data_IF_303987772414
#
_entry.id   IF_303987772414
#
_cell.length_a   1.000
_cell.length_b   1.000
_cell.length_c   1.000
_cell.angle_alpha   90.00
_cell.angle_beta   90.00
_cell.angle_gamma   90.00
#
_symmetry.space_group_name_H-M   'P 1'
#
loop_
_entity.id
_entity.type
_entity.pdbx_description
1 polymer ?
#
# COMPACT_ATOMS: atom_id res chain seq x y z
N UNK A 1 -22.74 -23.36 -22.85
CA UNK A 1 -23.91 -23.20 -22.33
C UNK A 1 -23.80 -23.56 -20.57
N UNK A 2 -24.90 -23.17 -19.74
CA UNK A 2 -24.45 -23.86 -18.47
C UNK A 2 -25.91 -24.53 -17.82
N UNK A 3 -26.05 -25.74 -17.19
CA UNK A 3 -26.79 -25.91 -16.17
C UNK A 3 -26.85 -25.40 -15.11
N UNK A 4 -28.10 -25.99 -14.55
CA UNK A 4 -28.78 -25.52 -13.34
C UNK A 4 -29.16 -26.34 -12.16
N UNK A 5 -28.78 -26.71 -10.93
CA UNK A 5 -29.26 -27.79 -10.16
C UNK A 5 -30.67 -28.44 -10.59
N UNK A 6 -31.64 -27.81 -10.94
CA UNK A 6 -32.86 -27.57 -11.31
C UNK A 6 -32.90 -29.29 -12.45
N UNK A 7 -31.97 -29.00 -13.10
CA UNK A 7 -31.80 -29.69 -14.06
C UNK A 7 -31.21 -31.46 -13.29
N UNK A 8 -30.42 -31.51 -12.45
CA UNK A 8 -30.04 -32.39 -12.04
C UNK A 8 -31.14 -32.91 -10.55
N UNK A 9 -32.10 -32.62 -10.30
CA UNK A 9 -33.49 -33.09 -9.88
C UNK A 9 -34.23 -33.52 -10.56
N UNK A 10 -33.87 -32.89 -11.75
CA UNK A 10 -35.10 -33.38 -12.81
C UNK A 10 -34.70 -34.31 -13.29
N UNK A 11 -33.19 -34.84 -13.45
CA UNK A 11 -32.41 -36.13 -13.81
C UNK A 11 -32.81 -36.98 -12.38
N UNK A 12 -32.36 -36.95 -11.55
CA UNK A 12 -32.72 -37.51 -10.56
C UNK A 12 -34.21 -38.15 -10.36
N UNK A 13 -35.07 -37.01 -10.69
CA UNK A 13 -36.46 -37.81 -10.42
C UNK A 13 -36.71 -38.35 -11.62
N UNK A 14 -36.03 -38.36 -12.90
CA UNK A 14 -36.10 -39.01 -14.14
C UNK A 14 -35.26 -40.65 -13.60
N UNK A 15 -35.08 -41.09 -12.20
CA UNK A 15 -34.94 -41.99 -12.08
C UNK A 15 -35.87 -42.90 -11.67
N UNK A 16 -36.80 -42.72 -11.10
CA UNK A 16 -37.85 -43.48 -10.75
C UNK A 16 -38.60 -43.88 -11.35
N UNK A 17 -39.22 -43.77 -12.82
CA UNK A 17 -39.63 -44.41 -13.84
C UNK A 17 -38.38 -45.76 -14.97
N UNK A 18 -36.89 -45.16 -14.78
CA UNK A 18 -35.81 -45.91 -14.92
C UNK A 18 -35.76 -47.60 -13.76
N UNK A 19 -36.59 -46.95 -12.76
CA UNK A 19 -36.18 -48.12 -11.39
C UNK A 19 -37.32 -48.79 -11.57
N UNK A 20 -38.70 -48.41 -11.90
CA UNK A 20 -40.22 -48.95 -11.79
C UNK A 20 -40.21 -49.92 -13.09
N UNK A 21 -39.75 -49.19 -13.88
CA UNK A 21 -39.99 -50.09 -15.66
C UNK A 21 -38.37 -50.21 -16.15
N UNK A 22 -37.32 -51.18 -15.68
CA UNK A 22 -36.18 -51.40 -16.24
C UNK A 22 -36.32 -51.83 -17.97
N UNK A 23 -35.41 -50.46 -18.45
CA UNK A 23 -35.51 -51.14 -19.95
C UNK A 23 -34.47 -50.20 -20.46
N UNK A 24 -33.83 -50.07 -21.72
CA UNK A 24 -33.41 -49.62 -22.07
C UNK A 24 -34.06 -48.69 -23.22
N UNK A 25 -35.48 -48.63 -23.47
CA UNK A 25 -36.89 -47.79 -23.76
C UNK A 25 -37.12 -47.14 -22.91
N UNK A 26 -37.02 -47.26 -21.65
CA UNK A 26 -37.17 -46.21 -20.47
C UNK A 26 -36.25 -45.12 -20.16
N UNK A 27 -35.27 -45.62 -20.31
CA UNK A 27 -34.23 -44.81 -20.58
C UNK A 27 -33.73 -43.79 -21.58
N UNK A 28 -33.95 -44.34 -22.54
CA UNK A 28 -34.09 -43.54 -23.59
C UNK A 28 -35.31 -42.47 -23.83
N UNK A 29 -36.69 -42.93 -23.30
CA UNK A 29 -37.33 -41.98 -23.24
C UNK A 29 -37.31 -40.48 -22.17
N UNK A 30 -36.72 -41.05 -20.93
CA UNK A 30 -36.61 -40.13 -20.14
C UNK A 30 -35.50 -39.02 -20.28
N UNK A 31 -34.39 -39.69 -21.45
CA UNK A 31 -33.26 -38.61 -22.11
C UNK A 31 -33.96 -37.78 -23.20
N UNK A 32 -34.51 -38.40 -23.57
CA UNK A 32 -35.52 -37.56 -24.78
C UNK A 32 -36.35 -36.25 -23.78
N UNK A 33 -36.73 -36.54 -23.36
CA UNK A 33 -38.01 -35.64 -22.15
C UNK A 33 -37.07 -34.76 -22.00
N UNK A 34 -36.01 -35.01 -21.10
CA UNK A 34 -34.92 -33.93 -20.63
C UNK A 34 -34.06 -33.17 -21.87
N UNK A 35 -33.73 -33.76 -23.07
CA UNK A 35 -32.84 -33.38 -24.03
C UNK A 35 -34.01 -31.89 -24.38
N UNK A 36 -35.55 -32.48 -24.39
CA UNK A 36 -36.60 -31.78 -25.48
C UNK A 36 -36.75 -30.45 -24.15
N UNK A 37 -36.55 -30.66 -23.22
CA UNK A 37 -36.93 -29.67 -21.46
C UNK A 37 -35.86 -28.74 -21.83
N UNK A 38 -34.87 -29.67 -22.09
CA UNK A 38 -33.50 -28.12 -22.02
C UNK A 38 -33.92 -27.31 -23.02
N UNK A 39 -33.65 -28.04 -23.90
CA UNK A 39 -34.02 -27.70 -25.46
C UNK A 39 -34.61 -26.30 -25.73
N UNK A 40 -36.16 -26.56 -25.18
CA UNK A 40 -37.14 -25.82 -25.19
C UNK A 40 -36.53 -24.44 -24.27
N UNK A 41 -36.30 -24.62 -23.16
CA UNK A 41 -36.01 -23.74 -21.74
C UNK A 41 -34.52 -22.88 -22.95
N UNK A 42 -33.90 -23.37 -23.03
CA UNK A 42 -32.40 -22.33 -23.87
C UNK A 42 -33.41 -21.76 -25.16
N UNK A 43 -34.04 -22.33 -25.97
CA UNK A 43 -35.08 -22.06 -27.15
C UNK A 43 -35.48 -20.44 -26.49
N UNK A 44 -36.22 -20.90 -25.26
CA UNK A 44 -36.89 -19.55 -25.10
C UNK A 44 -35.99 -18.39 -24.46
N UNK A 45 -34.96 -18.60 -23.65
CA UNK A 45 -33.93 -17.26 -22.87
C UNK A 45 -33.56 -16.58 -24.06
N UNK A 46 -33.85 -15.43 -22.97
CA UNK A 46 -33.32 -14.13 -23.68
C UNK A 46 -32.34 -14.12 -24.44
N UNK A 47 -31.93 -14.00 -25.71
CA UNK A 47 -30.74 -13.66 -26.44
C UNK A 47 -29.60 -13.21 -25.58
N UNK A 48 -28.39 -13.11 -25.72
CA UNK A 48 -27.72 -12.36 -25.17
C UNK A 48 -26.71 -11.54 -26.09
N UNK A 49 -26.85 -11.60 -27.45
CA UNK A 49 -26.49 -10.43 -28.35
C UNK A 49 -27.13 -9.15 -28.16
N UNK A 50 -28.62 -8.94 -27.42
CA UNK A 50 -29.08 -7.97 -27.21
C UNK A 50 -29.12 -7.65 -25.93
N UNK A 51 -28.47 -7.78 -25.40
CA UNK A 51 -27.81 -7.63 -23.19
C UNK A 51 -26.82 -6.62 -23.74
N UNK A 52 -26.74 -5.17 -23.06
CA UNK A 52 -25.45 -4.69 -22.93
C UNK A 52 -25.52 -5.04 -20.72
N UNK A 53 -24.33 -4.78 -20.86
CA UNK A 53 -23.61 -4.17 -19.42
C UNK A 53 -23.07 -3.42 -19.17
N UNK A 54 -23.15 -2.24 -18.53
CA UNK A 54 -22.19 -1.50 -18.09
C UNK A 54 -21.92 -1.20 -16.59
N UNK A 55 -20.64 -1.01 -16.25
CA UNK A 55 -20.31 -0.93 -14.98
C UNK A 55 -20.02 0.98 -14.72
N UNK A 56 -20.35 0.80 -13.60
CA UNK A 56 -20.14 2.11 -12.73
C UNK A 56 -18.87 2.21 -11.76
N UNK A 57 -17.59 2.97 -12.46
CA UNK A 57 -16.42 2.50 -11.34
C UNK A 57 -16.91 2.77 -10.20
N UNK A 58 -15.99 2.48 -9.46
CA UNK A 58 -16.80 2.52 -7.60
C UNK A 58 -15.71 3.73 -7.18
N UNK A 59 -15.89 4.28 -6.42
CA UNK A 59 -14.66 5.77 -6.06
C UNK A 59 -13.82 4.60 -4.99
N UNK A 60 -12.53 5.44 -5.02
CA UNK A 60 -11.45 5.52 -4.16
C UNK A 60 -12.03 5.13 -2.55
N UNK A 61 -11.34 3.98 -1.83
CA UNK A 61 -11.83 3.48 -0.75
C UNK A 61 -10.23 3.63 0.14
N UNK A 62 -10.67 3.73 1.34
CA UNK A 62 -9.18 3.55 2.22
C UNK A 62 -9.15 1.97 2.50
N UNK A 63 -8.11 1.38 3.07
CA UNK A 63 -8.41 -0.14 3.51
C UNK A 63 -8.97 0.28 4.77
N UNK A 64 -9.88 -0.90 4.94
CA UNK A 64 -11.12 -0.96 5.98
C UNK A 64 -12.31 -0.62 6.03
N UNK A 65 -12.74 0.95 4.68
CA UNK A 65 -13.64 0.57 4.43
C UNK A 65 -14.09 -0.24 2.59
N UNK A 66 -15.49 0.61 2.37
CA UNK A 66 -16.75 -0.15 1.58
C UNK A 66 -16.15 0.47 0.73
N UNK A 67 -16.17 0.22 -0.57
CA UNK A 67 -17.33 0.61 -1.78
C UNK A 67 -18.48 -0.12 -2.47
N UNK A 68 -19.12 0.45 -3.11
CA UNK A 68 -20.37 0.22 -4.06
C UNK A 68 -19.92 -0.02 -5.80
N UNK A 69 -20.08 -1.74 -5.95
CA UNK A 69 -19.64 -1.34 -7.64
C UNK A 69 -21.09 -1.35 -8.66
N UNK A 70 -21.30 -0.77 -9.23
CA UNK A 70 -23.26 -0.80 -9.84
C UNK A 70 -23.01 -1.23 -11.32
N UNK A 71 -23.79 -2.48 -11.51
CA UNK A 71 -23.71 -3.22 -12.45
C UNK A 71 -25.26 -2.55 -13.33
N UNK A 72 -25.31 -1.64 -14.36
CA UNK A 72 -26.46 -1.69 -15.33
C UNK A 72 -26.60 -2.87 -16.15
N UNK A 73 -27.32 -3.60 -15.86
CA UNK A 73 -28.34 -4.35 -17.11
C UNK A 73 -29.06 -3.81 -17.79
N UNK A 74 -28.78 -4.02 -19.35
CA UNK A 74 -30.02 -3.53 -20.18
C UNK A 74 -30.42 -4.62 -21.11
N UNK A 75 -31.51 -5.13 -21.58
CA UNK A 75 -32.30 -5.98 -22.08
C UNK A 75 -32.65 -5.29 -23.40
N UNK A 76 -32.12 -5.36 -24.20
CA UNK A 76 -32.88 -4.26 -25.41
C UNK A 76 -33.89 -5.54 -26.43
N UNK A 77 -33.72 -6.57 -26.00
CA UNK A 77 -34.31 -8.02 -26.88
C UNK A 77 -36.41 -8.10 -26.63
N UNK A 78 -37.10 -8.80 -27.19
CA UNK A 78 -38.40 -9.12 -26.93
C UNK A 78 -38.59 -9.73 -25.66
N UNK A 79 -37.66 -10.65 -25.10
CA UNK A 79 -38.24 -11.90 -24.24
C UNK A 79 -37.74 -11.24 -22.67
N UNK A 80 -38.30 -11.49 -22.03
CA UNK A 80 -38.09 -11.34 -20.74
C UNK A 80 -36.63 -12.32 -20.31
N UNK A 81 -35.15 -11.18 -19.94
CA UNK A 81 -34.17 -11.71 -19.45
C UNK A 81 -34.46 -12.41 -18.11
N UNK A 82 -34.19 -13.75 -17.79
CA UNK A 82 -33.71 -14.15 -16.29
C UNK A 82 -32.10 -14.78 -16.60
N UNK A 83 -31.53 -13.80 -15.57
CA UNK A 83 -30.11 -13.39 -15.50
C UNK A 83 -29.85 -14.09 -14.38
N UNK A 84 -28.69 -14.82 -14.57
CA UNK A 84 -27.45 -14.70 -13.14
C UNK A 84 -26.41 -13.69 -13.74
N UNK A 85 -25.93 -12.64 -13.02
CA UNK A 85 -24.97 -11.93 -13.57
C UNK A 85 -23.94 -11.79 -12.11
N UNK A 86 -22.55 -12.82 -12.46
CA UNK A 86 -21.32 -12.48 -11.93
C UNK A 86 -20.25 -11.31 -12.55
N UNK A 87 -20.79 -11.02 -11.69
CA UNK A 87 -19.33 -9.86 -11.21
C UNK A 87 -17.58 -10.06 -10.90
N UNK A 88 -16.76 -10.33 -11.73
CA UNK A 88 -15.43 -11.00 -11.53
C UNK A 88 -14.19 -10.00 -10.84
N UNK A 89 -14.98 -9.91 -9.53
CA UNK A 89 -14.01 -8.73 -8.87
C UNK A 89 -12.72 -10.08 -8.71
N UNK A 90 -11.97 -9.74 -8.81
CA UNK A 90 -10.05 -10.43 -7.49
C UNK A 90 -11.07 -10.66 -6.23
N UNK A 91 -10.52 -11.96 -5.96
CA UNK A 91 -11.21 -11.87 -4.35
C UNK A 91 -10.59 -11.27 -3.50
N UNK A 92 -9.51 -10.60 -3.52
CA UNK A 92 -8.86 -9.61 -2.23
C UNK A 92 -9.62 -8.16 -2.31
N UNK A 93 -10.71 -8.23 -3.07
CA UNK A 93 -11.88 -7.00 -3.25
C UNK A 93 -13.15 -7.19 -2.29
N UNK A 94 -13.19 -8.66 -1.83
CA UNK A 94 -14.26 -9.22 -0.83
C UNK A 94 -15.60 -8.83 -1.41
N UNK A 95 -15.79 -8.74 -2.81
CA UNK A 95 -17.21 -8.84 -3.03
C UNK A 95 -17.93 -10.04 -2.66
N UNK A 96 -18.85 -9.04 -1.54
CA UNK A 96 -20.14 -9.76 -1.05
C UNK A 96 -21.33 -10.70 -1.89
N UNK A 97 -21.59 -10.12 -2.69
CA UNK A 97 -22.78 -10.62 -3.58
C UNK A 97 -22.32 -10.39 -4.83
N UNK A 98 -20.87 -10.81 -5.61
CA UNK A 98 -20.16 -11.35 -6.71
C UNK A 98 -21.57 -11.98 -8.02
N UNK A 99 -22.42 -13.08 -7.00
CA UNK A 99 -23.13 -13.27 -8.26
C UNK A 99 -24.72 -13.07 -8.23
N UNK A 100 -25.57 -12.46 -8.51
CA UNK A 100 -26.99 -11.65 -8.54
C UNK A 100 -27.84 -12.65 -9.34
N UNK A 101 -29.04 -12.83 -9.16
CA UNK A 101 -29.92 -13.19 -10.14
C UNK A 101 -30.83 -11.61 -10.79
N UNK A 102 -31.22 -11.73 -11.79
CA UNK A 102 -31.76 -10.32 -11.94
C UNK A 102 -32.76 -10.55 -13.13
N UNK A 103 -34.41 -10.29 -13.18
CA UNK A 103 -35.48 -10.20 -13.95
C UNK A 103 -35.68 -8.86 -14.90
N UNK A 104 -35.07 -8.86 -16.16
CA UNK A 104 -35.23 -7.65 -16.56
C UNK A 104 -35.84 -7.73 -17.76
N UNK A 105 -37.31 -7.17 -17.58
CA UNK A 105 -38.50 -7.06 -18.89
C UNK A 105 -37.60 -6.41 -20.04
N UNK A 106 -38.14 -6.94 -21.22
CA UNK A 106 -38.00 -6.41 -22.48
C UNK A 106 -38.09 -4.92 -22.36
N UNK A 107 -36.99 -4.50 -23.60
CA UNK A 107 -37.05 -2.81 -22.94
C UNK A 107 -36.13 -2.05 -22.12
N UNK A 108 -36.30 -2.97 -20.71
CA UNK A 108 -35.84 -2.00 -19.40
C UNK A 108 -34.37 -2.79 -19.13
N UNK A 109 -34.13 -1.70 -17.65
CA UNK A 109 -32.81 -1.96 -17.54
C UNK A 109 -32.96 -1.96 -15.87
N UNK A 110 -32.08 -2.93 -15.25
CA UNK A 110 -32.35 -3.30 -14.03
C UNK A 110 -30.70 -2.72 -13.23
N UNK A 111 -30.36 -1.99 -12.76
CA UNK A 111 -29.09 -1.81 -11.74
C UNK A 111 -28.81 -3.23 -10.40
N UNK A 112 -27.64 -3.55 -10.92
CA UNK A 112 -27.17 -4.49 -9.70
C UNK A 112 -26.02 -3.81 -8.96
N UNK A 113 -25.84 -4.23 -7.35
CA UNK A 113 -25.01 -3.49 -6.64
C UNK A 113 -23.96 -4.16 -6.04
N UNK A 114 -22.68 -4.23 -6.44
CA UNK A 114 -22.13 -5.35 -5.86
C UNK A 114 -21.16 -4.78 -4.76
N UNK A 115 -21.38 -4.93 -3.48
CA UNK A 115 -20.32 -3.99 -2.24
C UNK A 115 -19.24 -4.81 -1.95
N UNK A 116 -18.04 -4.02 -2.59
CA UNK A 116 -16.84 -4.35 -1.94
C UNK A 116 -16.02 -4.35 -0.29
N UNK A 117 -15.61 -4.82 0.28
CA UNK A 117 -14.73 -5.14 1.44
C UNK A 117 -13.35 -5.47 0.84
N UNK A 118 -12.37 -4.33 0.96
CA UNK A 118 -11.38 -4.97 0.55
C UNK A 118 -10.79 -5.55 1.55
N UNK A 119 -9.16 -6.57 1.33
CA UNK A 119 -8.86 -7.12 2.18
C UNK A 119 -7.08 -6.87 2.13
N UNK A 120 -6.96 -6.15 0.99
CA UNK A 120 -5.81 -5.45 0.44
C UNK A 120 -6.31 -4.50 -0.31
N UNK A 121 -5.07 -3.71 0.09
CA UNK A 121 -4.76 -2.20 -0.77
C UNK A 121 -4.56 -2.89 -2.24
N UNK A 122 -4.34 -1.69 -3.06
CA UNK A 122 -3.50 -1.81 -4.27
C UNK A 122 -4.67 -1.25 -5.23
N UNK A 123 -4.85 -1.38 -6.47
CA UNK A 123 -5.68 -1.57 -8.07
C UNK A 123 -6.27 -3.05 -8.06
N UNK A 124 -7.28 -3.12 -7.45
CA UNK A 124 -8.35 -4.45 -7.43
C UNK A 124 -8.93 -4.49 -8.71
N UNK A 125 -8.76 -4.78 -9.88
CA UNK A 125 -9.21 -5.22 -10.82
C UNK A 125 -10.51 -6.25 -11.06
N UNK A 126 -11.32 -5.91 -12.15
CA UNK A 126 -12.75 -6.65 -12.50
C UNK A 126 -12.39 -6.75 -13.69
N UNK A 127 -12.24 -7.31 -14.52
CA UNK A 127 -11.49 -7.80 -15.94
C UNK A 127 -13.09 -7.80 -17.12
N UNK A 128 -13.90 -8.72 -16.59
CA UNK A 128 -14.75 -9.43 -17.09
C UNK A 128 -16.09 -9.42 -16.34
N UNK A 129 -17.38 -9.39 -17.07
CA UNK A 129 -18.69 -10.06 -15.84
C UNK A 129 -19.22 -11.11 -16.56
N UNK A 130 -19.70 -11.52 -16.23
CA UNK A 130 -20.21 -13.34 -16.87
C UNK A 130 -21.97 -12.92 -17.01
N UNK A 131 -22.69 -13.02 -18.06
CA UNK A 131 -23.95 -12.86 -17.80
C UNK A 131 -24.29 -14.84 -18.45
N UNK A 132 -25.74 -15.09 -17.33
CA UNK A 132 -26.31 -16.39 -17.83
C UNK A 132 -27.88 -16.12 -18.24
N UNK A 133 -27.93 -16.50 -19.07
CA UNK A 133 -29.91 -16.08 -19.67
C UNK A 133 -30.58 -17.62 -19.47
N UNK A 134 -31.17 -17.74 -18.57
CA UNK A 134 -32.08 -18.58 -18.05
C UNK A 134 -33.27 -18.76 -18.86
N UNK A 135 -33.91 -19.74 -19.43
CA UNK A 135 -35.38 -19.86 -19.95
C UNK A 135 -36.65 -19.77 -18.73
N UNK A 136 -37.78 -20.11 -19.08
CA UNK A 136 -38.60 -19.82 -18.01
C UNK A 136 -38.22 -21.06 -17.22
N UNK A 137 -37.94 -22.83 -17.61
CA UNK A 137 -37.90 -23.53 -16.42
C UNK A 137 -36.60 -23.39 -15.75
N UNK A 138 -35.51 -22.67 -16.39
CA UNK A 138 -34.58 -22.66 -15.37
C UNK A 138 -33.65 -23.80 -15.55
N UNK A 139 -33.71 -24.46 -16.64
CA UNK A 139 -33.01 -26.19 -16.83
C UNK A 139 -31.47 -25.66 -17.19
N UNK A 140 -31.60 -24.90 -18.12
CA UNK A 140 -30.43 -24.43 -18.64
C UNK A 140 -30.25 -23.00 -19.22
N UNK A 141 -29.04 -22.27 -19.28
CA UNK A 141 -28.44 -21.18 -19.58
C UNK A 141 -28.17 -21.09 -20.73
N UNK A 142 -27.96 -19.93 -21.37
CA UNK A 142 -27.13 -19.42 -22.43
C UNK A 142 -25.75 -18.48 -21.36
N UNK A 143 -24.51 -18.41 -21.96
CA UNK A 143 -23.73 -17.59 -21.17
C UNK A 143 -22.78 -16.56 -22.13
N UNK A 144 -22.51 -15.40 -21.61
CA UNK A 144 -21.87 -14.57 -22.39
C UNK A 144 -20.88 -13.66 -21.37
N UNK A 145 -19.59 -13.75 -21.48
CA UNK A 145 -19.33 -12.83 -21.11
C UNK A 145 -18.43 -11.73 -21.80
N UNK A 146 -18.79 -10.50 -21.02
CA UNK A 146 -18.24 -9.41 -21.74
C UNK A 146 -17.50 -8.71 -20.81
N UNK A 147 -16.54 -7.96 -21.33
CA UNK A 147 -15.19 -6.80 -21.39
C UNK A 147 -15.88 -5.81 -20.89
N UNK A 148 -15.74 -5.72 -19.32
CA UNK A 148 -16.09 -4.25 -18.73
C UNK A 148 -15.19 -4.34 -17.44
N UNK A 149 -14.07 -3.44 -17.89
CA UNK A 149 -13.34 -2.99 -17.09
C UNK A 149 -13.47 -2.30 -15.99
N UNK A 150 -12.98 -2.69 -15.02
CA UNK A 150 -13.30 -1.67 -13.54
C UNK A 150 -11.88 -2.01 -13.03
N UNK A 151 -11.75 -1.03 -12.04
CA UNK A 151 -10.86 -0.80 -10.91
C UNK A 151 -11.15 -0.40 -9.96
N UNK A 152 -10.89 -0.74 -8.84
CA UNK A 152 -11.12 -0.27 -7.55
C UNK A 152 -9.94 -0.18 -6.81
N UNK A 153 -9.35 1.35 -6.81
CA UNK A 153 -7.55 1.87 -5.81
C UNK A 153 -8.37 1.73 -4.47
N UNK A 154 -7.98 1.20 -3.60
CA UNK A 154 -7.41 0.48 -2.44
C UNK A 154 -6.21 1.27 -1.46
N UNK A 155 -6.65 2.78 -1.09
CA UNK A 155 -5.75 3.38 -0.48
C UNK A 155 -5.16 2.65 0.52
N UNK A 156 -3.89 2.67 1.13
CA UNK A 156 -3.11 2.46 2.32
C UNK A 156 -4.02 3.64 3.47
N UNK A 157 -4.20 2.34 4.57
CA UNK A 157 -4.68 3.25 6.07
C UNK A 157 -3.56 4.10 6.40
N UNK A 158 -3.85 5.33 7.25
CA UNK A 158 -2.90 6.12 8.15
C UNK A 158 -3.49 5.87 9.36
N UNK A 159 -3.09 4.93 9.95
CA UNK A 159 -3.41 5.08 11.37
C UNK A 159 -2.01 5.80 12.45
N UNK A 160 -1.14 5.62 12.07
CA UNK A 160 -0.17 5.87 12.88
C UNK A 160 -0.34 7.69 12.45
N UNK A 161 -1.42 8.52 11.90
CA UNK A 161 -1.58 9.60 12.17
C UNK A 161 -2.01 10.56 13.41
N UNK A 162 -2.55 9.28 14.15
CA UNK A 162 -3.14 9.54 15.57
C UNK A 162 -1.74 10.17 17.00
N UNK A 163 -0.74 9.71 15.94
CA UNK A 163 0.84 10.07 16.68
C UNK A 163 1.05 12.30 16.37
N UNK A 164 0.78 12.06 15.34
CA UNK A 164 0.90 13.47 14.38
C UNK A 164 1.14 14.49 15.68
N UNK A 165 -0.15 14.82 16.21
CA UNK A 165 -0.70 16.34 17.18
C UNK A 165 0.69 15.99 18.40
N UNK A 166 1.20 14.79 19.20
CA UNK A 166 1.88 14.95 19.97
C UNK A 166 3.48 14.99 19.62
N UNK A 167 4.07 14.22 18.43
CA UNK A 167 5.03 14.50 18.08
C UNK A 167 5.45 16.15 16.84
N UNK A 168 4.10 16.62 16.69
CA UNK A 168 4.28 18.08 16.31
C UNK A 168 4.74 19.12 17.45
N UNK A 169 3.55 18.50 18.36
CA UNK A 169 4.01 19.47 19.59
C UNK A 169 5.31 19.60 20.08
N UNK A 170 6.30 18.35 20.47
CA UNK A 170 7.96 18.40 20.42
C UNK A 170 8.57 18.58 19.49
N UNK A 171 8.36 18.84 18.27
CA UNK A 171 9.16 19.56 17.17
C UNK A 171 9.18 21.42 17.83
N UNK A 172 7.88 21.84 18.01
CA UNK A 172 7.14 23.26 18.30
C UNK A 172 8.34 23.58 19.72
N UNK A 173 7.97 22.61 20.70
CA UNK A 173 9.18 22.35 21.60
C UNK A 173 10.69 22.85 21.54
N UNK A 174 11.43 21.52 20.74
CA UNK A 174 12.47 21.97 20.04
C UNK A 174 13.10 23.63 19.28
N UNK A 175 11.91 23.44 18.47
CA UNK A 175 12.32 24.94 17.86
C UNK A 175 12.31 26.25 18.57
N UNK A 176 11.10 26.17 19.20
CA UNK A 176 11.14 27.25 20.44
C UNK A 176 12.38 27.09 21.08
N UNK A 177 12.87 26.28 21.94
CA UNK A 177 13.71 26.64 22.77
C UNK A 177 15.58 26.37 21.81
N UNK A 178 15.11 26.04 20.76
CA UNK A 178 16.46 26.33 19.79
C UNK A 178 16.42 28.04 19.83
N UNK A 179 15.49 28.26 19.05
CA UNK A 179 15.26 29.95 18.76
C UNK A 179 15.48 30.58 20.04
N UNK A 180 15.18 30.12 21.27
CA UNK A 180 15.61 31.31 22.99
C UNK A 180 16.99 30.76 23.13
N UNK A 181 17.95 29.68 22.93
CA UNK A 181 19.10 29.30 22.66
C UNK A 181 19.88 30.28 22.02
N UNK A 182 19.29 30.30 21.18
CA UNK A 182 20.21 30.97 19.58
C UNK A 182 20.05 31.79 19.58
N UNK A 183 20.17 33.06 20.39
CA UNK A 183 20.22 34.41 19.32
C UNK A 183 22.09 34.87 18.77
N UNK A 184 22.13 34.24 17.81
CA UNK A 184 23.14 35.14 16.88
C UNK A 184 24.22 33.44 16.41
N UNK A 185 23.80 32.41 16.48
CA UNK A 185 24.73 31.13 15.93
C UNK A 185 23.69 30.20 14.59
N UNK A 186 23.06 31.09 14.17
CA UNK A 186 22.45 30.54 12.71
C UNK A 186 23.11 30.42 11.73
N UNK A 187 23.10 29.56 10.37
CA UNK A 187 24.36 29.93 9.37
C UNK A 187 23.19 30.52 8.67
N UNK A 188 21.76 30.85 8.49
CA UNK A 188 21.24 31.31 7.46
C UNK A 188 21.17 32.55 7.79
N UNK A 189 21.22 33.57 6.62
CA UNK A 189 21.31 35.38 6.97
C UNK A 189 19.87 35.41 7.02
N UNK A 190 19.68 36.27 8.44
CA UNK A 190 18.48 36.65 8.85
C UNK A 190 17.79 38.61 8.54
N UNK A 191 18.79 38.91 9.28
CA UNK A 191 18.53 40.47 8.68
C UNK A 191 20.17 41.11 9.51
N UNK A 192 20.08 42.41 8.85
CA UNK A 192 21.13 43.96 9.84
C UNK A 192 20.57 44.13 10.06
N UNK A 193 21.31 44.31 11.86
CA UNK A 193 20.94 45.05 12.71
C UNK A 193 22.50 46.08 13.10
N UNK A 194 22.12 47.30 14.05
CA UNK A 194 23.13 47.59 14.30
C UNK A 194 23.84 46.71 16.11
N UNK A 195 25.38 46.98 15.73
CA UNK A 195 26.49 46.39 16.24
C UNK A 195 26.20 46.92 18.29
N UNK A 196 26.35 45.92 18.85
CA UNK A 196 25.80 46.48 20.18
C UNK A 196 26.95 45.59 20.78
N UNK A 197 27.50 46.20 21.79
CA UNK A 197 28.62 45.96 22.59
C UNK A 197 28.82 44.51 23.41
N UNK A 198 29.23 43.58 23.11
CA UNK A 198 29.48 42.81 23.13
C UNK A 198 29.09 41.03 22.12
N UNK A 199 28.13 42.06 20.71
CA UNK A 199 28.21 41.00 19.31
C UNK A 199 30.03 40.60 19.24
N UNK A 200 29.79 39.61 18.57
CA UNK A 200 31.29 38.88 17.77
C UNK A 200 31.50 40.01 16.71
N UNK A 201 33.06 40.08 16.82
CA UNK A 201 33.73 41.15 16.03
C UNK A 201 33.25 40.61 14.71
N UNK A 202 33.75 38.94 14.39
CA UNK A 202 33.79 38.50 13.50
C UNK A 202 32.08 38.07 12.64
N UNK A 203 31.11 38.56 13.27
CA UNK A 203 29.51 39.18 12.46
C UNK A 203 29.46 40.25 11.92
N UNK A 204 30.55 41.13 11.71
CA UNK A 204 30.69 42.48 11.18
C UNK A 204 30.43 42.08 9.56
N UNK A 205 29.43 42.80 8.98
CA UNK A 205 29.23 43.17 7.98
C UNK A 205 30.09 44.08 7.60
N UNK A 206 31.07 44.20 7.14
CA UNK A 206 32.26 45.50 6.49
C UNK A 206 31.81 46.27 5.13
N UNK A 207 31.19 44.94 4.40
CA UNK A 207 30.51 45.82 3.28
C UNK A 207 29.21 46.86 3.69
N UNK A 208 28.15 46.14 4.25
CA UNK A 208 27.20 47.31 4.87
C UNK A 208 27.36 48.07 5.34
N UNK A 209 28.44 48.06 6.02
CA UNK A 209 28.69 48.76 7.04
C UNK A 209 29.53 50.23 6.23
N UNK A 210 30.00 50.05 5.25
CA UNK A 210 30.09 51.01 4.15
C UNK A 210 28.91 51.63 3.65
N UNK A 211 28.25 51.14 3.55
CA UNK A 211 27.18 52.11 3.05
C UNK A 211 26.05 52.38 3.78
N UNK A 212 26.45 52.49 5.57
CA UNK A 212 25.47 53.07 6.54
C UNK A 212 26.19 54.03 7.36
N UNK A 213 25.23 54.48 8.11
CA UNK A 213 26.40 55.65 8.94
C UNK A 213 26.40 54.93 10.47
N UNK A 214 26.17 53.63 10.49
CA UNK A 214 26.68 52.80 12.03
C UNK A 214 27.39 51.22 11.40
N UNK A 215 27.78 50.98 12.61
CA UNK A 215 28.38 49.36 12.14
C UNK A 215 27.31 48.52 12.46
N UNK A 216 27.02 47.44 11.28
CA UNK A 216 25.72 45.99 11.25
C UNK A 216 26.51 45.05 11.61
N UNK A 217 26.24 43.78 11.81
CA UNK A 217 26.21 43.52 12.22
C UNK A 217 24.91 42.01 11.42
N UNK A 218 25.64 40.95 10.96
CA UNK A 218 24.77 40.21 10.19
C UNK A 218 23.71 38.99 11.69
N UNK A 219 22.71 39.32 11.79
CA UNK A 219 21.92 38.33 12.13
C UNK A 219 21.81 37.06 11.74
N UNK A 220 22.34 35.66 12.05
CA UNK A 220 22.02 34.56 11.43
C UNK A 220 20.38 33.25 12.47
N UNK A 221 19.57 33.25 11.58
CA UNK A 221 18.71 31.92 11.71
C UNK A 221 19.02 30.41 11.97
N UNK A 222 18.73 29.83 12.48
CA UNK A 222 19.06 28.62 12.41
C UNK A 222 18.23 27.60 10.70
N UNK A 223 18.89 27.44 10.09
CA UNK A 223 18.44 26.77 8.76
C UNK A 223 16.95 25.96 8.52
N UNK A 224 16.39 26.77 7.72
CA UNK A 224 15.08 26.23 7.31
C UNK A 224 15.09 25.49 6.00
N UNK A 225 15.85 24.54 5.92
CA UNK A 225 15.69 24.02 4.91
C UNK A 225 16.45 22.26 4.80
N UNK A 226 16.02 21.82 6.10
CA UNK A 226 17.24 20.56 6.41
C UNK A 226 16.25 19.40 4.95
N UNK A 227 16.77 18.26 4.52
CA UNK A 227 16.30 17.20 3.45
C UNK A 227 16.17 15.95 4.32
N UNK A 228 14.77 15.65 4.08
CA UNK A 228 14.77 14.05 4.37
C UNK A 228 14.42 13.68 3.08
N UNK A 229 15.05 12.19 2.77
CA UNK A 229 14.73 11.87 1.69
C UNK A 229 15.01 10.41 2.02
N UNK A 230 13.32 9.36 1.42
CA UNK A 230 12.81 8.08 2.23
C UNK A 230 12.62 7.61 1.25
N UNK A 231 13.70 6.61 1.27
CA UNK A 231 13.40 5.19 0.83
C UNK A 231 12.82 4.01 0.96
N UNK A 232 11.34 3.65 0.17
CA UNK A 232 10.59 2.43 0.32
C UNK A 232 11.25 1.02 -0.24
N UNK A 233 11.90 0.12 -0.03
CA UNK A 233 12.01 -1.03 -0.76
C UNK A 233 10.82 -2.08 -0.80
N UNK A 234 10.58 -2.14 -2.46
CA UNK A 234 9.59 -2.90 -3.07
C UNK A 234 9.75 -4.09 -3.47
N UNK A 235 11.25 -4.38 -3.16
CA UNK A 235 11.73 -6.02 -3.34
C UNK A 235 11.10 -7.30 -2.63
N UNK A 236 11.73 -8.53 -2.93
CA UNK A 236 10.97 -9.88 -2.23
C UNK A 236 11.03 -9.86 -0.52
N UNK A 237 12.09 -8.96 -0.02
CA UNK A 237 12.27 -9.02 1.18
C UNK A 237 11.05 -8.23 1.68
N UNK A 238 10.76 -7.42 0.86
CA UNK A 238 8.96 -6.41 1.61
C UNK A 238 7.73 -7.16 1.64
N UNK A 239 7.86 -8.39 0.89
CA UNK A 239 7.00 -9.35 0.20
C UNK A 239 7.00 -9.89 1.41
N UNK A 240 7.62 -10.03 2.56
CA UNK A 240 7.12 -10.97 3.90
C UNK A 240 6.01 -11.01 4.65
N UNK A 241 5.21 -11.40 5.17
CA UNK A 241 4.17 -11.59 5.59
C UNK A 241 4.54 -11.34 6.93
N UNK A 242 4.08 -10.28 7.65
CA UNK A 242 4.51 -9.90 9.19
C UNK A 242 2.73 -9.51 9.46
N UNK A 243 2.41 -10.31 10.85
CA UNK A 243 0.86 -10.27 11.58
C UNK A 243 -0.43 -10.00 9.90
N UNK A 244 -0.49 -10.91 8.67
CA UNK A 244 -1.09 -11.26 7.62
C UNK A 244 -0.84 -10.43 6.87
N UNK A 245 0.05 -9.05 6.66
CA UNK A 245 -0.03 -8.22 6.10
C UNK A 245 1.60 -7.95 4.99
N UNK A 246 2.04 -7.84 4.46
CA UNK A 246 3.37 -7.89 4.05
C UNK A 246 4.07 -6.59 4.18
N UNK A 247 5.10 -6.65 4.70
CA UNK A 247 6.63 -5.83 5.49
C UNK A 247 6.59 -4.87 4.91
N UNK A 248 6.13 -4.13 3.34
CA UNK A 248 5.77 -3.46 2.69
C UNK A 248 4.66 -2.21 3.28
N UNK A 249 3.49 -2.72 3.41
CA UNK A 249 2.30 -1.89 4.08
C UNK A 249 2.90 -1.22 5.27
N UNK A 250 4.01 -2.06 6.32
CA UNK A 250 4.58 -0.81 7.60
C UNK A 250 5.31 0.14 6.87
N UNK A 251 5.99 -0.14 6.12
CA UNK A 251 6.91 0.59 5.64
C UNK A 251 6.23 2.03 5.02
N UNK A 252 5.01 1.67 4.33
CA UNK A 252 4.37 2.62 3.54
C UNK A 252 3.86 3.86 5.05
N UNK A 253 2.89 2.43 5.91
CA UNK A 253 2.62 3.68 6.98
C UNK A 253 4.19 4.94 7.74
N UNK A 254 5.11 4.02 7.83
CA UNK A 254 5.93 5.04 8.33
C UNK A 254 6.76 6.21 7.56
N UNK A 255 6.79 5.71 6.18
CA UNK A 255 6.65 6.96 5.19
C UNK A 255 6.17 8.02 5.73
N UNK A 256 4.70 7.32 5.49
CA UNK A 256 3.64 8.43 5.48
C UNK A 256 3.49 9.56 6.55
N UNK A 257 3.99 8.60 7.89
CA UNK A 257 3.69 9.44 9.31
C UNK A 257 5.17 10.70 9.27
N UNK A 258 6.06 9.88 8.53
CA UNK A 258 7.83 10.73 9.06
C UNK A 258 7.61 11.55 7.96
N UNK A 259 7.27 11.34 6.39
CA UNK A 259 6.89 11.87 5.46
C UNK A 259 6.16 13.79 6.05
N UNK A 260 4.96 13.25 6.74
CA UNK A 260 3.85 14.77 7.21
C UNK A 260 4.46 15.45 8.27
N UNK A 261 5.75 14.47 9.75
CA UNK A 261 5.97 14.79 10.19
C UNK A 261 7.36 15.91 9.92
N UNK A 262 7.81 15.29 8.79
CA UNK A 262 9.39 16.16 8.55
C UNK A 262 8.73 17.63 7.20
N UNK A 263 7.68 17.34 6.69
CA UNK A 263 7.57 18.73 6.01
C UNK A 263 6.50 19.62 7.01
N UNK A 264 6.00 19.25 8.20
CA UNK A 264 5.03 20.37 9.14
C UNK A 264 6.60 20.55 9.91
N UNK A 265 6.98 19.77 9.91
CA UNK A 265 8.44 20.70 10.73
C UNK A 265 9.56 21.57 10.12
N UNK A 266 9.30 21.92 8.56
CA UNK A 266 9.48 22.64 7.99
C UNK A 266 10.60 22.11 6.97
N UNK A 267 11.32 20.97 6.78
CA UNK A 267 12.17 19.86 6.23
C UNK A 267 11.55 19.61 5.25
N UNK A 268 12.08 19.76 3.98
CA UNK A 268 11.96 19.37 2.70
C UNK A 268 11.94 17.78 2.42
N UNK A 269 10.91 17.19 2.20
CA UNK A 269 11.02 15.73 1.92
C UNK A 269 10.60 15.02 0.82
N UNK A 270 11.71 13.58 0.14
CA UNK A 270 11.45 13.46 -1.00
C UNK A 270 11.24 11.88 -0.70
N UNK A 271 10.55 11.51 -1.47
CA UNK A 271 10.22 9.99 -1.00
C UNK A 271 10.21 9.22 -2.53
N UNK A 272 10.89 8.15 -2.39
CA UNK A 272 10.68 6.85 -3.70
C UNK A 272 10.88 5.34 -2.74
N UNK A 273 9.96 5.17 -3.83
CA UNK A 273 9.82 3.13 -3.97
C UNK A 273 10.72 2.71 -4.78
N UNK A 274 11.44 1.59 -4.54
CA UNK A 274 12.61 1.47 -5.39
C UNK A 274 12.92 -0.40 -5.47
N UNK A 275 13.32 -1.08 -6.17
CA UNK A 275 13.76 -2.24 -5.90
C UNK A 275 15.17 -2.41 -7.08
N UNK A 276 14.59 -2.65 -8.11
CA UNK A 276 15.91 -2.44 -9.00
C UNK A 276 15.42 -1.19 -10.35
N UNK A 277 14.31 -1.20 -10.53
CA UNK A 277 13.79 0.12 -11.07
C UNK A 277 12.84 1.08 -9.94
N UNK A 278 12.80 2.37 -10.12
CA UNK A 278 12.14 3.74 -9.56
C UNK A 278 10.74 2.99 -10.27
N UNK A 279 9.64 2.84 -8.91
CA UNK A 279 8.62 2.53 -8.71
C UNK A 279 7.46 3.47 -8.83
N UNK A 280 7.89 4.59 -7.50
CA UNK A 280 6.86 5.45 -7.35
C UNK A 280 7.72 6.66 -6.93
N UNK A 281 7.55 8.12 -6.87
CA UNK A 281 8.32 9.35 -6.31
C UNK A 281 6.99 10.03 -5.92
N UNK A 282 7.58 11.06 -4.76
CA UNK A 282 6.56 11.97 -4.10
C UNK A 282 7.52 12.82 -3.57
N UNK A 283 7.14 14.35 -3.69
CA UNK A 283 8.14 15.46 -2.64
C UNK A 283 7.47 16.68 -2.41
N UNK A 284 8.23 17.45 -1.88
CA UNK A 284 7.79 19.18 -1.21
C UNK A 284 7.63 19.21 -2.77
N UNK A 285 9.03 19.13 -2.97
CA UNK A 285 9.74 19.61 -4.66
C UNK A 285 7.97 19.98 -5.70
N UNK A 286 7.17 19.00 -5.60
CA UNK A 286 6.78 18.98 -6.66
C UNK A 286 5.23 19.94 -6.70
N UNK A 287 5.12 20.93 -5.42
CA UNK A 287 4.05 21.35 -5.15
C UNK A 287 3.12 20.65 -4.41
N UNK A 288 1.75 21.78 -3.64
CA UNK A 288 0.51 20.73 -3.94
C UNK A 288 0.58 20.16 -1.73
N UNK A 289 -0.25 19.07 -1.84
CA UNK A 289 0.13 18.23 -0.60
C UNK A 289 0.28 17.28 -0.59
N UNK A 290 1.84 17.24 -0.30
CA UNK A 290 2.49 15.83 -0.05
C UNK A 290 1.88 14.85 0.51
N UNK A 291 1.26 14.84 1.72
CA UNK A 291 0.14 13.55 1.94
C UNK A 291 -0.24 12.93 0.94
N UNK A 292 -1.18 13.63 0.40
CA UNK A 292 -2.08 13.56 -1.33
C UNK A 292 -1.05 12.71 -2.33
N UNK A 293 -0.01 13.42 -2.14
CA UNK A 293 0.69 13.14 -3.14
C UNK A 293 1.44 11.57 -2.56
N UNK A 294 2.18 11.24 -1.74
CA UNK A 294 2.43 10.17 -0.95
C UNK A 294 1.62 9.01 -1.03
N UNK A 295 0.30 9.30 -0.75
CA UNK A 295 -0.85 8.33 -0.45
C UNK A 295 -0.98 7.89 -2.23
N UNK A 296 -1.21 8.95 -3.09
CA UNK A 296 -1.56 8.10 -4.79
C UNK A 296 -0.25 7.47 -5.22
N UNK A 297 1.27 8.20 -4.57
CA UNK A 297 2.44 7.31 -4.97
C UNK A 297 2.33 6.15 -4.56
N UNK A 298 2.55 5.64 -2.84
CA UNK A 298 1.84 4.35 -2.51
C UNK A 298 1.04 3.09 -3.03
N UNK A 299 -0.44 3.99 -3.13
CA UNK A 299 -1.52 3.14 -3.08
C UNK A 299 -1.01 1.90 -4.50
N UNK A 300 -0.63 2.17 -5.71
CA UNK A 300 -0.61 1.06 -6.48
C UNK A 300 0.82 0.19 -5.86
N UNK A 301 1.70 0.16 -5.40
CA UNK A 301 2.70 -0.35 -5.18
C UNK A 301 3.00 -1.91 -4.59
N UNK A 302 2.98 -2.79 -5.29
CA UNK A 302 3.12 -3.97 -4.56
C UNK A 302 4.99 -4.83 -4.67
N UNK A 303 4.71 -5.76 -3.42
CA UNK A 303 6.23 -5.85 -3.24
C UNK A 303 6.39 -6.70 -4.68
N UNK A 304 7.37 -6.87 -4.99
CA UNK A 304 7.63 -8.00 -6.21
C UNK A 304 8.92 -8.99 -5.72
N UNK A 305 8.76 -9.99 -6.33
CA UNK A 305 9.83 -11.29 -5.48
C UNK A 305 10.87 -11.89 -6.36
N UNK A 306 11.86 -10.13 -6.46
CA UNK A 306 13.22 -9.81 -6.99
C UNK A 306 14.11 -8.98 -5.59
N UNK A 307 15.47 -9.24 -6.14
CA UNK A 307 16.32 -8.55 -5.29
C UNK A 307 16.40 -7.42 -5.79
N UNK A 308 16.64 -6.64 -4.90
CA UNK A 308 16.81 -4.98 -4.42
C UNK A 308 18.29 -4.60 -5.08
N UNK A 309 18.53 -4.02 -6.04
CA UNK A 309 19.61 -3.50 -6.59
C UNK A 309 20.70 -2.48 -6.08
N UNK A 310 21.43 -2.81 -4.44
CA UNK A 310 21.90 -2.19 -3.55
C UNK A 310 22.93 -0.79 -4.40
N UNK A 311 23.20 -1.24 -5.79
CA UNK A 311 24.69 -0.31 -6.04
C UNK A 311 23.75 0.88 -6.65
N UNK A 312 22.45 0.52 -6.98
CA UNK A 312 21.71 1.74 -7.86
C UNK A 312 21.35 2.66 -6.54
N UNK A 313 21.28 2.25 -5.68
CA UNK A 313 20.76 3.34 -4.68
C UNK A 313 21.57 4.46 -3.84
N UNK A 314 22.53 4.40 -4.02
CA UNK A 314 22.63 5.93 -3.70
C UNK A 314 22.69 7.09 -4.84
N UNK A 315 22.97 6.56 -6.72
CA UNK A 315 23.17 7.53 -7.28
C UNK A 315 21.26 7.57 -7.55
N UNK A 316 20.15 6.81 -7.13
CA UNK A 316 18.86 7.37 -6.97
C UNK A 316 18.70 8.38 -6.13
N UNK A 317 19.33 8.50 -4.85
CA UNK A 317 19.20 8.83 -3.46
C UNK A 317 19.91 10.39 -4.46
N UNK A 318 20.83 10.65 -5.05
CA UNK A 318 21.71 11.88 -5.56
C UNK A 318 20.92 12.68 -6.46
N UNK A 319 20.18 11.57 -7.29
CA UNK A 319 19.35 11.93 -8.21
C UNK A 319 17.82 12.79 -8.35
N UNK A 320 17.67 12.45 -6.45
CA UNK A 320 16.60 13.17 -5.88
C UNK A 320 17.00 14.75 -5.23
N UNK A 321 17.81 14.24 -3.98
CA UNK A 321 18.68 15.33 -3.55
C UNK A 321 20.39 15.45 -3.70
N UNK A 322 20.50 16.33 -4.43
CA UNK A 322 21.97 16.75 -4.73
C UNK A 322 23.19 16.93 -3.00
N UNK A 323 22.16 17.63 -2.35
CA UNK A 323 22.88 18.09 -1.30
C UNK A 323 22.62 17.02 0.37
N UNK A 324 23.74 17.35 0.77
CA UNK A 324 23.68 16.52 2.68
C UNK A 324 22.62 16.42 3.26
N UNK A 325 21.83 15.10 3.45
CA UNK A 325 20.47 15.09 4.06
C UNK A 325 20.69 13.67 4.78
N UNK A 326 19.04 13.71 5.94
CA UNK A 326 18.83 12.66 6.49
C UNK A 326 18.06 11.17 5.38
N UNK A 327 19.19 10.02 5.12
CA UNK A 327 18.50 9.57 4.00
C UNK A 327 17.77 8.03 5.15
N UNK A 328 16.31 7.69 4.84
CA UNK A 328 15.69 7.23 5.73
C UNK A 328 15.50 5.87 4.51
N UNK A 329 16.19 4.55 5.15
CA UNK A 329 15.87 3.29 4.67
C UNK A 329 15.13 2.52 4.92
N UNK A 330 14.01 2.11 4.48
CA UNK A 330 12.94 1.09 4.94
C UNK A 330 13.25 -0.21 4.14
N UNK A 331 13.73 -1.29 4.81
CA UNK A 331 14.15 -2.35 4.66
C UNK A 331 14.06 -3.34 5.13
N UNK A 332 14.61 -4.14 5.14
CA UNK A 332 14.84 -5.82 5.93
C UNK A 332 15.95 -5.73 6.66
N UNK A 333 16.25 -5.98 7.49
CA UNK A 333 17.68 -6.40 8.58
C UNK A 333 17.59 -7.63 8.35
N UNK A 334 16.53 -9.06 8.33
CA UNK A 334 16.62 -10.68 7.45
C UNK A 334 18.26 -10.52 6.96
N UNK A 335 18.71 -11.91 7.51
CA UNK A 335 20.33 -11.96 7.14
C UNK A 335 20.29 -12.52 5.64
N UNK A 336 21.88 -12.13 5.09
CA UNK A 336 21.27 -12.79 3.55
C UNK A 336 21.05 -11.21 2.71
N UNK A 337 20.26 -10.73 2.82
CA UNK A 337 20.24 -9.54 2.08
C UNK A 337 20.94 -8.22 2.21
N UNK A 338 21.40 -7.72 3.79
CA UNK A 338 21.77 -6.85 3.97
C UNK A 338 23.41 -7.05 4.09
N UNK A 339 24.01 -8.63 4.34
CA UNK A 339 24.93 -8.60 4.25
C UNK A 339 26.15 -8.21 2.88
N UNK A 340 25.26 -8.61 1.93
CA UNK A 340 25.90 -8.58 0.50
C UNK A 340 25.55 -7.60 -0.44
N UNK A 341 25.10 -6.38 0.40
CA UNK A 341 24.25 -4.98 -0.18
C UNK A 341 23.84 -3.82 0.47
N UNK A 342 23.42 -4.05 1.41
CA UNK A 342 23.27 -3.32 2.58
C UNK A 342 24.39 -2.41 2.90
N UNK A 343 25.25 -3.64 3.41
CA UNK A 343 26.20 -3.17 4.23
C UNK A 343 27.82 -2.03 3.76
N UNK A 344 27.74 -2.04 2.78
CA UNK A 344 28.70 -1.95 1.79
C UNK A 344 27.97 -0.47 1.26
N UNK A 345 26.85 -0.17 0.84
CA UNK A 345 25.97 0.63 0.05
C UNK A 345 26.01 1.85 1.38
N UNK A 346 25.49 1.31 2.20
CA UNK A 346 25.54 2.60 3.62
C UNK A 346 26.42 2.89 4.00
N UNK A 347 27.61 1.92 4.11
CA UNK A 347 29.24 2.33 4.14
C UNK A 347 29.31 3.82 3.86
N UNK A 348 29.61 3.93 2.21
CA UNK A 348 29.52 5.05 1.28
C UNK A 348 28.24 5.98 1.12
N UNK A 349 26.93 5.79 1.79
CA UNK A 349 26.16 6.81 2.17
C UNK A 349 26.59 7.68 3.27
N UNK A 350 26.86 7.18 4.19
CA UNK A 350 27.24 7.80 6.01
C UNK A 350 28.23 9.17 5.69
N UNK A 351 29.11 8.52 4.57
CA UNK A 351 30.61 9.82 4.29
C UNK A 351 29.50 10.92 3.97
N UNK A 352 28.35 11.23 3.27
CA UNK A 352 27.67 12.41 3.03
C UNK A 352 26.61 12.58 3.24
N UNK A 353 25.55 11.59 4.24
CA UNK A 353 24.73 11.84 4.65
C UNK A 353 24.20 11.39 5.86
N UNK A 354 23.05 11.95 6.61
CA UNK A 354 22.87 11.10 7.81
C UNK A 354 21.79 9.53 7.83
N UNK A 355 22.37 8.57 7.63
CA UNK A 355 21.16 7.51 7.44
C UNK A 355 20.67 6.93 8.57
N UNK A 356 19.43 6.64 8.37
CA UNK A 356 18.66 5.62 8.91
C UNK A 356 18.36 4.19 8.43
N UNK A 357 18.52 3.51 9.37
CA UNK A 357 17.78 2.56 8.49
C UNK A 357 16.52 1.84 9.68
N UNK A 358 15.69 1.81 8.63
CA UNK A 358 14.57 1.56 9.64
C UNK A 358 13.79 0.20 9.03
N UNK A 359 13.55 -0.86 9.88
CA UNK A 359 13.11 -2.22 10.05
C UNK A 359 12.06 -2.68 10.65
N UNK A 360 10.78 -3.62 9.85
CA UNK A 360 9.99 -4.03 10.61
C UNK A 360 10.67 -5.93 11.36
N UNK A 361 10.50 -5.94 12.43
CA UNK A 361 10.59 -6.98 13.43
C UNK A 361 9.07 -7.72 13.38
N UNK A 362 9.45 -9.30 13.07
CA UNK A 362 7.95 -10.23 13.29
C UNK A 362 8.14 -10.07 14.68
N UNK A 363 6.64 -10.18 15.34
CA UNK A 363 6.69 -10.43 16.35
C UNK A 363 5.95 -12.20 16.58
N UNK A 364 5.64 -12.60 15.29
CA UNK A 364 6.07 -13.88 15.26
C UNK A 364 6.97 -14.90 15.81
N UNK A 365 8.11 -14.49 15.65
CA UNK A 365 9.34 -14.86 15.86
C UNK A 365 9.57 -14.38 18.13
N UNK A 366 8.94 -13.78 17.92
CA UNK A 366 9.27 -13.55 19.53
C UNK A 366 8.11 -14.18 20.49
N UNK A 367 6.97 -14.41 19.67
CA UNK A 367 5.69 -16.20 20.21
C UNK A 367 6.58 -17.25 19.91
N UNK A 368 7.50 -17.66 18.92
CA UNK A 368 7.92 -18.73 18.86
C UNK A 368 9.26 -19.36 19.64
N UNK A 369 9.59 -18.01 20.05
CA UNK A 369 10.61 -18.45 21.19
C UNK A 369 10.09 -19.12 22.82
N UNK A 370 8.51 -18.73 22.90
CA UNK A 370 8.02 -19.29 24.20
C UNK A 370 7.39 -20.39 23.83
N UNK A 371 7.07 -20.71 23.14
CA UNK A 371 6.22 -22.18 22.30
C UNK A 371 7.66 -23.36 22.44
N UNK A 372 7.53 -24.17 23.37
CA UNK A 372 8.70 -25.03 23.66
C UNK A 372 7.95 -26.53 24.20
N UNK A 373 6.52 -26.68 23.93
CA UNK A 373 5.71 -27.95 24.10
C UNK A 373 6.29 -28.63 23.66
N UNK A 374 6.67 -29.13 22.10
CA UNK A 374 6.90 -30.46 21.53
C UNK A 374 8.73 -30.24 20.66
N UNK A 375 9.03 -31.27 19.98
CA UNK A 375 10.12 -31.43 19.88
C UNK A 375 10.42 -30.64 18.44
N UNK A 376 9.37 -30.70 17.66
CA UNK A 376 8.98 -29.30 16.41
C UNK A 376 8.92 -28.14 16.72
N UNK A 377 8.28 -27.75 17.78
CA UNK A 377 8.67 -26.19 18.76
C UNK A 377 9.53 -25.78 19.25
N UNK A 378 10.04 -26.85 19.50
CA UNK A 378 11.89 -26.49 19.90
C UNK A 378 12.53 -25.68 19.19
N UNK A 379 12.59 -26.89 17.87
CA UNK A 379 13.19 -26.24 16.83
C UNK A 379 12.84 -25.09 16.41
N UNK A 380 11.66 -25.06 16.16
CA UNK A 380 10.92 -23.77 15.59
C UNK A 380 11.73 -22.60 16.74
N UNK A 381 11.67 -22.74 17.94
CA UNK A 381 12.29 -21.57 18.61
C UNK A 381 13.64 -21.53 18.61
N UNK A 382 14.35 -22.24 18.42
CA UNK A 382 15.73 -22.28 17.77
C UNK A 382 16.17 -21.82 16.97
N UNK A 383 15.55 -21.86 15.46
CA UNK A 383 15.17 -21.16 14.53
C UNK A 383 15.11 -19.77 14.76
N UNK A 384 13.94 -19.18 15.51
CA UNK A 384 13.56 -17.98 15.68
C UNK A 384 14.59 -17.24 16.47
N UNK A 385 15.50 -17.89 17.81
CA UNK A 385 16.64 -17.20 18.28
C UNK A 385 17.46 -16.84 17.11
N UNK A 386 18.12 -17.65 16.50
CA UNK A 386 18.98 -17.76 15.46
C UNK A 386 18.45 -15.93 14.64
N UNK A 387 17.24 -16.11 13.84
CA UNK A 387 17.13 -15.21 13.25
C UNK A 387 17.03 -13.44 13.65
N UNK A 388 16.94 -13.80 14.99
CA UNK A 388 17.10 -12.30 15.86
C UNK A 388 18.22 -12.01 15.96
N UNK A 389 19.65 -13.39 16.55
CA UNK A 389 20.74 -13.10 16.76
C UNK A 389 20.76 -12.35 15.51
N UNK A 390 21.00 -13.17 14.27
CA UNK A 390 21.89 -12.54 12.81
C UNK A 390 20.97 -11.05 12.65
N UNK A 391 19.96 -10.74 12.55
CA UNK A 391 19.22 -9.63 12.65
C UNK A 391 20.15 -8.49 13.48
N UNK A 392 20.29 -8.62 15.01
CA UNK A 392 20.92 -8.04 16.18
C UNK A 392 22.42 -7.75 15.56
N UNK A 393 23.43 -8.80 15.07
CA UNK A 393 24.36 -8.83 14.63
C UNK A 393 24.49 -7.76 13.41
N UNK A 394 23.44 -7.78 12.10
CA UNK A 394 23.37 -6.78 11.11
C UNK A 394 23.19 -5.51 11.79
N UNK A 395 22.34 -5.48 12.78
CA UNK A 395 22.31 -4.12 13.74
C UNK A 395 23.03 -3.37 14.31
N UNK A 396 24.20 -4.23 14.64
CA UNK A 396 25.28 -3.76 15.47
C UNK A 396 26.54 -3.12 14.42
N UNK A 397 26.43 -3.97 13.36
CA UNK A 397 27.46 -3.38 12.22
C UNK A 397 27.10 -2.54 11.89
N UNK A 398 25.48 -2.04 11.47
CA UNK A 398 25.10 -0.92 10.96
C UNK A 398 25.33 0.11 11.83
N UNK A 399 25.01 0.28 13.37
CA UNK A 399 25.03 0.72 14.15
C UNK A 399 27.39 1.53 14.31
N UNK A 400 27.79 0.49 13.75
CA UNK A 400 29.41 0.65 13.98
C UNK A 400 30.03 1.43 12.92
N UNK A 401 29.09 1.52 11.94
CA UNK A 401 29.20 2.90 10.70
C UNK A 401 28.32 3.95 10.91
N UNK A 402 28.00 4.21 12.00
CA UNK A 402 27.17 5.62 11.92
C UNK A 402 25.93 5.44 11.83
N UNK A 403 25.41 4.23 11.58
CA UNK A 403 23.92 4.15 10.80
C UNK A 403 23.13 4.37 12.09
N UNK A 404 21.81 5.30 12.34
CA UNK A 404 21.07 4.64 13.27
C UNK A 404 19.86 3.78 12.90
N UNK A 405 19.66 2.96 13.41
CA UNK A 405 19.00 1.94 13.17
C UNK A 405 17.67 1.60 14.43
N UNK A 406 16.48 1.70 13.75
CA UNK A 406 15.16 1.32 14.18
C UNK A 406 14.38 0.16 13.41
N UNK A 407 14.93 -0.75 14.67
CA UNK A 407 14.23 -2.15 14.59
C UNK A 407 12.94 -2.30 15.29
N UNK A 408 11.31 -2.27 14.66
CA UNK A 408 10.68 -2.25 15.91
C UNK A 408 9.31 -3.11 14.95
N UNK A 409 7.93 -3.59 15.85
CA UNK A 409 7.03 -4.53 15.29
C UNK A 409 6.09 -3.32 14.66
N UNK A 410 5.82 -4.02 13.82
CA UNK A 410 4.51 -3.01 12.74
C UNK A 410 3.99 -1.93 13.34
N UNK A 411 3.46 -1.70 14.35
CA UNK A 411 2.58 -0.65 15.32
C UNK A 411 3.29 0.35 16.25
N UNK A 412 4.64 -0.42 15.84
CA UNK A 412 5.80 0.51 17.03
C UNK A 412 6.25 1.39 16.01
N UNK A 413 6.88 0.73 14.74
CA UNK A 413 7.62 0.94 13.90
C UNK A 413 7.41 2.73 12.96
N UNK A 414 6.08 3.12 12.85
CA UNK A 414 5.93 4.61 12.58
C UNK A 414 5.92 5.33 13.50
N UNK A 415 6.18 5.10 14.99
CA UNK A 415 6.01 6.40 16.15
C UNK A 415 8.03 6.13 16.19
N UNK A 416 8.51 5.36 16.19
CA UNK A 416 9.71 4.95 16.86
C UNK A 416 10.72 5.61 15.53
N UNK A 417 10.08 5.45 14.45
CA UNK A 417 11.24 6.09 13.30
C UNK A 417 10.92 7.92 13.72
N UNK A 418 9.61 8.58 14.11
CA UNK A 418 9.17 9.90 14.35
C UNK A 418 10.22 10.47 15.48
N UNK A 419 10.05 9.38 16.45
CA UNK A 419 11.06 9.56 17.43
C UNK A 419 12.67 9.77 17.08
N UNK A 420 12.83 8.90 16.50
CA UNK A 420 14.57 8.89 15.59
C UNK A 420 14.83 10.08 15.27
N UNK A 421 13.81 10.61 13.96
CA UNK A 421 14.03 11.74 13.11
C UNK A 421 13.97 13.15 14.15
N UNK A 422 13.06 13.36 15.03
CA UNK A 422 13.28 14.14 16.46
C UNK A 422 14.50 14.35 17.05
N UNK A 423 14.83 12.96 17.70
CA UNK A 423 16.17 13.04 18.13
C UNK A 423 17.05 13.35 17.45
N UNK A 424 17.25 13.45 16.01
CA UNK A 424 18.07 13.54 15.09
C UNK A 424 18.13 14.67 14.94
N UNK A 425 17.11 15.80 14.77
CA UNK A 425 16.60 16.72 14.14
C UNK A 425 17.46 18.15 15.99
N UNK A 426 16.88 17.30 16.97
CA UNK A 426 17.38 17.98 17.84
C UNK A 426 18.67 17.86 18.29
N UNK A 427 19.48 16.93 18.15
CA UNK A 427 21.06 16.95 18.18
C UNK A 427 21.56 17.89 17.48
N UNK A 428 20.86 18.53 16.13
CA UNK A 428 21.60 19.52 15.37
C UNK A 428 22.23 18.39 14.25
N UNK A 429 22.28 17.05 14.29
CA UNK A 429 22.80 15.88 13.28
C UNK A 429 22.17 16.12 11.68
N UNK A 430 21.00 16.62 11.86
CA UNK A 430 19.87 16.69 10.24
C UNK A 430 20.76 17.56 9.30
#
# INVERSE_FOLDING_TARGET
MAISGRLVLLAAAGLAPVLLFPGWLTVLAVLLVLGALILLDVLLAAALQQVSVERSAPANVTLGGTADSVLTVHNSGKRRLRAVVRDAWQPSAGAENPVQAAEVPAGERRRLSVRLRPVRRGDLRAPHITVRSFGPLRLAARQKTVLAAGSLRVLPPFNSRRHLPSKLRRLRELDGKAAVQIRGAGTEFDSLRDYVRGDDVRSIDWRATARRSAVVVRTWRPERDRRVVIMLDTSRTAAARVNDEPRLDTGIEAALLLGVLAERGGDRVDFFAFDRRMRARAGTTAGGNLLGQLVQAVAPLQAELIELDWAQVPAQIRAVSAHRSLVVLLTSLDSGAPEEGLIPMVARLVQQHVVVVASVRDPLLGEMLQDRTTAARVFRAAAAERALLEREAVGVQLRQLGVEVVDAEPHQLPPALADAYIRLKAAGRL
#
